data_IF_333111114505
#
_entry.id   IF_333111114505
#
_cell.length_a   1.000
_cell.length_b   1.000
_cell.length_c   1.000
_cell.angle_alpha   90.00
_cell.angle_beta   90.00
_cell.angle_gamma   90.00
#
_symmetry.space_group_name_H-M   'P 1'
#
loop_
_entity.id
_entity.type
_entity.pdbx_description
1 polymer ?
#
# COMPACT_ATOMS: atom_id res chain seq x y z
N UNK A 1 -12.51 22.69 9.44
CA UNK A 1 -11.46 22.15 8.73
C UNK A 1 -11.94 20.67 8.49
N UNK A 2 -12.54 19.93 7.61
CA UNK A 2 -13.49 18.75 7.83
C UNK A 2 -12.32 17.54 7.67
N UNK A 3 -12.12 16.99 9.13
CA UNK A 3 -11.27 15.96 8.79
C UNK A 3 -11.29 15.12 7.23
N UNK A 4 -10.90 15.25 6.38
CA UNK A 4 -11.07 14.58 5.42
C UNK A 4 -10.10 12.91 6.03
N UNK A 5 -11.01 12.08 6.75
CA UNK A 5 -10.16 10.54 6.54
C UNK A 5 -9.49 10.29 5.27
N UNK A 6 -8.02 10.13 5.26
CA UNK A 6 -7.22 10.16 3.73
C UNK A 6 -7.37 8.67 4.08
N UNK A 7 -7.97 8.02 2.13
CA UNK A 7 -7.76 7.04 2.22
C UNK A 7 -7.06 6.88 0.85
N UNK A 8 -7.18 5.42 0.33
CA UNK A 8 -6.25 5.32 -0.68
C UNK A 8 -6.64 5.51 -2.10
N UNK A 9 -6.31 6.31 -2.45
CA UNK A 9 -6.78 6.94 -4.49
C UNK A 9 -6.10 6.07 -5.53
N UNK A 10 -5.05 5.56 -5.32
CA UNK A 10 -3.46 5.04 -6.31
C UNK A 10 -2.89 4.06 -6.07
N UNK A 11 -3.21 3.02 -6.21
CA UNK A 11 -2.26 1.22 -6.22
C UNK A 11 -1.51 1.64 -6.87
N UNK A 12 -0.17 1.77 -6.46
CA UNK A 12 1.28 1.28 -7.46
C UNK A 12 1.55 -0.15 -7.35
N UNK A 13 1.37 -0.97 -8.65
CA UNK A 13 1.62 -2.50 -8.59
C UNK A 13 2.77 -2.53 -8.91
N UNK A 14 4.00 -1.86 -9.59
CA UNK A 14 5.18 -2.14 -9.94
C UNK A 14 6.00 -2.33 -8.61
N UNK A 15 7.02 -3.44 -9.20
CA UNK A 15 7.83 -4.32 -8.46
C UNK A 15 8.87 -3.16 -7.73
N UNK A 16 9.71 -3.68 -6.89
CA UNK A 16 11.07 -2.84 -6.68
C UNK A 16 12.00 -2.64 -8.06
N UNK A 17 12.46 -1.26 -7.96
CA UNK A 17 13.21 -1.05 -9.02
C UNK A 17 13.04 -0.20 -10.27
N UNK A 18 11.48 -0.45 -10.52
CA UNK A 18 11.16 -0.13 -11.57
C UNK A 18 10.54 1.28 -11.57
N UNK A 19 11.21 2.31 -10.92
CA UNK A 19 10.73 3.81 -10.71
C UNK A 19 9.84 4.09 -9.81
N UNK A 20 9.39 2.90 -8.52
CA UNK A 20 8.33 2.81 -7.60
C UNK A 20 8.55 4.41 -6.70
N UNK A 21 9.66 4.69 -6.20
CA UNK A 21 10.39 5.72 -5.44
C UNK A 21 9.80 7.14 -6.32
N UNK A 22 10.55 7.42 -7.75
CA UNK A 22 9.71 8.35 -8.21
C UNK A 22 8.28 8.64 -8.41
N UNK A 23 7.52 7.27 -8.60
CA UNK A 23 6.24 7.45 -8.42
C UNK A 23 5.86 7.88 -7.13
N UNK A 24 6.47 7.34 -5.87
CA UNK A 24 5.90 8.46 -4.85
C UNK A 24 5.98 9.40 -4.58
N UNK A 25 7.30 10.24 -5.04
CA UNK A 25 7.42 11.14 -5.34
C UNK A 25 6.03 12.18 -6.08
N UNK A 26 5.90 12.03 -7.04
CA UNK A 26 5.12 12.42 -8.27
C UNK A 26 3.96 12.28 -7.07
N UNK A 27 3.23 11.22 -7.28
CA UNK A 27 2.18 11.27 -5.94
C UNK A 27 1.93 11.91 -5.00
N UNK A 28 2.76 12.03 -3.91
CA UNK A 28 2.88 13.14 -2.96
C UNK A 28 2.81 14.59 -3.48
N UNK A 29 3.23 14.55 -4.66
CA UNK A 29 3.12 16.25 -4.98
C UNK A 29 2.18 16.22 -5.74
N UNK A 30 0.92 15.28 -6.49
CA UNK A 30 -0.06 15.25 -7.10
C UNK A 30 -1.44 15.25 -6.12
N UNK A 31 -1.47 14.30 -5.00
CA UNK A 31 -2.13 14.66 -4.47
C UNK A 31 -2.23 15.69 -2.73
N UNK A 32 -0.99 15.94 -2.50
CA UNK A 32 -0.77 16.94 -1.90
C UNK A 32 -0.77 15.84 -0.04
N UNK A 33 -0.71 14.89 0.00
CA UNK A 33 -0.44 13.53 0.92
C UNK A 33 0.44 12.55 0.59
N UNK A 34 0.34 11.89 1.63
CA UNK A 34 1.44 10.61 1.59
C UNK A 34 1.25 9.94 1.08
N UNK A 35 2.67 9.22 0.61
CA UNK A 35 2.06 7.82 -0.66
C UNK A 35 3.39 6.31 0.31
N UNK A 36 2.76 5.68 0.86
CA UNK A 36 3.15 4.62 1.62
C UNK A 36 4.20 3.73 0.35
N UNK A 37 5.29 3.90 0.71
CA UNK A 37 6.78 3.13 -0.18
C UNK A 37 7.51 2.30 1.25
N UNK A 38 8.35 1.06 1.08
CA UNK A 38 9.17 0.11 1.40
C UNK A 38 9.76 1.23 2.52
N UNK A 39 10.35 2.43 1.95
CA UNK A 39 11.39 3.31 2.92
C UNK A 39 10.78 3.97 3.63
N UNK A 40 9.56 4.19 3.84
CA UNK A 40 8.72 4.56 4.60
C UNK A 40 8.43 3.50 6.05
N UNK A 41 8.66 2.12 5.79
CA UNK A 41 9.08 1.21 6.69
C UNK A 41 10.28 1.10 7.46
N UNK A 42 11.06 1.26 6.57
CA UNK A 42 12.34 1.52 6.79
C UNK A 42 13.07 2.65 7.73
N UNK A 43 12.24 4.05 7.86
CA UNK A 43 12.69 4.61 8.12
C UNK A 43 11.90 5.47 9.25
N UNK A 44 11.06 5.22 9.24
CA UNK A 44 9.14 6.30 10.12
C UNK A 44 8.70 4.66 10.73
N UNK A 45 8.48 3.64 10.33
CA UNK A 45 7.52 3.01 10.78
C UNK A 45 7.98 1.18 11.05
N UNK A 46 8.79 1.23 11.43
CA UNK A 46 9.49 0.52 11.83
C UNK A 46 8.83 -1.00 12.28
N UNK A 47 7.91 -0.76 12.80
CA UNK A 47 6.52 -1.96 13.74
C UNK A 47 6.19 -2.29 12.39
N UNK A 48 5.73 -1.92 11.40
CA UNK A 48 5.14 -2.17 10.72
C UNK A 48 5.67 -3.00 9.42
N UNK A 49 7.02 -3.80 9.71
CA UNK A 49 7.63 -5.11 9.57
C UNK A 49 7.19 -6.16 10.19
N UNK A 50 6.77 -6.38 11.37
CA UNK A 50 6.30 -7.35 12.09
C UNK A 50 4.63 -7.45 11.36
N UNK A 51 3.92 -6.29 11.24
CA UNK A 51 2.47 -6.53 10.53
C UNK A 51 2.15 -6.96 9.29
N UNK A 52 3.19 -6.64 8.56
CA UNK A 52 3.23 -7.26 6.86
C UNK A 52 3.60 -8.50 7.23
N UNK A 53 4.57 -9.29 7.94
CA UNK A 53 5.13 -10.22 8.26
C UNK A 53 3.66 -10.87 9.02
N UNK A 54 3.18 -10.84 9.47
CA UNK A 54 1.88 -11.29 9.63
C UNK A 54 0.96 -11.52 8.78
N UNK A 55 0.57 -9.88 7.76
CA UNK A 55 -0.05 -10.52 7.04
C UNK A 55 0.65 -11.28 5.77
N UNK A 56 1.84 -11.78 5.25
CA UNK A 56 2.33 -12.60 4.88
C UNK A 56 2.46 -13.94 5.14
N UNK A 57 1.95 -14.40 6.40
CA UNK A 57 1.73 -15.31 7.17
C UNK A 57 0.63 -15.69 6.82
N UNK A 58 -0.28 -14.81 7.40
CA UNK A 58 -1.73 -14.99 6.69
C UNK A 58 -2.45 -15.44 5.80
N UNK A 59 -1.65 -14.99 4.67
CA UNK A 59 -1.99 -14.92 3.37
C UNK A 59 -1.62 -16.07 2.70
N UNK A 60 -0.26 -16.91 3.55
CA UNK A 60 0.09 -18.47 3.12
C UNK A 60 -0.47 -19.18 3.69
N UNK A 61 -1.63 -19.30 4.24
CA UNK A 61 -2.42 -20.17 5.11
C UNK A 61 -3.01 -20.49 4.14
N UNK A 62 -3.75 -22.47 4.46
CA UNK A 62 -4.78 -22.66 3.30
C UNK A 62 -6.00 -22.16 3.69
N UNK A 63 -6.29 -21.86 4.83
CA UNK A 63 -7.67 -21.43 4.63
C UNK A 63 -7.62 -20.15 5.54
N UNK A 64 -6.69 -19.26 4.62
CA UNK A 64 -6.17 -17.97 4.77
C UNK A 64 -8.04 -16.79 5.26
N UNK A 65 -7.53 -16.36 6.05
CA UNK A 65 -8.99 -14.98 6.18
C UNK A 65 -8.60 -13.62 5.66
N UNK A 66 -9.67 -13.56 4.82
CA UNK A 66 -9.91 -12.03 4.18
C UNK A 66 -9.76 -11.37 4.54
N UNK A 67 -10.66 -10.95 5.84
CA UNK A 67 -11.17 -9.82 6.88
C UNK A 67 -10.11 -9.70 7.86
N UNK A 68 -8.92 -10.94 8.05
CA UNK A 68 -7.64 -10.68 8.85
C UNK A 68 -6.97 -9.30 7.68
N UNK A 69 -6.77 -10.24 6.59
CA UNK A 69 -5.83 -9.35 5.74
C UNK A 69 -6.22 -7.98 5.93
N UNK A 70 -7.78 -7.34 5.25
CA UNK A 70 -8.47 -6.85 4.87
C UNK A 70 -7.84 -5.52 5.76
N UNK A 71 -8.43 -5.80 7.07
CA UNK A 71 -8.33 -5.08 8.36
C UNK A 71 -6.71 -4.55 8.36
N UNK A 72 -5.54 -5.50 8.02
CA UNK A 72 -4.25 -5.17 9.06
C UNK A 72 -3.90 -4.40 7.60
N UNK A 73 -3.85 -4.47 6.54
CA UNK A 73 -3.88 -3.43 5.17
C UNK A 73 -4.48 -2.46 5.61
N UNK A 74 -5.63 -2.33 5.87
CA UNK A 74 -6.81 -0.83 6.00
C UNK A 74 -5.71 -0.46 7.48
N UNK A 75 -5.24 -0.84 8.14
CA UNK A 75 -4.50 -0.31 9.73
C UNK A 75 -3.30 0.45 9.20
N UNK A 76 -2.75 -0.35 8.56
CA UNK A 76 -0.85 -0.22 7.89
C UNK A 76 -1.07 1.18 6.90
N UNK A 77 -1.68 0.96 6.28
CA UNK A 77 -2.19 2.12 4.98
C UNK A 77 -2.97 3.64 5.60
N UNK A 78 -3.37 3.44 6.70
CA UNK A 78 -4.01 4.66 7.35
C UNK A 78 -3.35 5.91 7.79
N UNK A 79 -3.94 6.91 7.10
CA UNK A 79 -3.63 8.44 6.66
C UNK A 79 -2.56 8.42 5.19
N UNK A 80 -2.46 7.42 4.44
CA UNK A 80 -1.71 7.47 3.34
C UNK A 80 -2.77 7.58 1.97
N UNK A 81 -2.66 8.71 0.87
CA UNK A 81 -3.69 8.62 0.20
C UNK A 81 -3.19 8.06 -1.10
N UNK A 82 -1.67 6.80 -0.94
CA UNK A 82 -1.29 6.43 -1.73
C UNK A 82 -0.41 5.43 -2.01
N UNK A 83 -0.34 4.40 -2.51
CA UNK A 83 0.69 3.07 -1.66
C UNK A 83 1.21 2.54 -2.96
N UNK A 84 2.63 2.48 -3.12
CA UNK A 84 3.62 1.72 -4.07
C UNK A 84 4.84 0.74 -3.45
N UNK A 85 5.48 0.15 -4.22
CA UNK A 85 6.43 -0.84 -3.80
C UNK A 85 6.04 -2.05 -3.30
N UNK A 86 7.12 -2.94 -2.76
CA UNK A 86 7.07 -3.80 -1.55
C UNK A 86 6.50 -2.95 -0.01
N UNK A 87 5.86 -3.76 0.79
CA UNK A 87 5.46 -5.41 0.26
C UNK A 87 4.02 -5.04 -0.04
N UNK A 88 3.58 -3.99 -0.30
CA UNK A 88 2.33 -3.44 -0.59
C UNK A 88 1.90 -4.03 -2.23
N UNK A 89 2.52 -3.92 -2.64
CA UNK A 89 2.39 -4.38 -4.31
C UNK A 89 2.38 -5.86 -4.42
N UNK A 90 2.11 -6.91 -3.60
CA UNK A 90 2.07 -8.02 -3.36
C UNK A 90 0.87 -8.25 -3.10
N UNK A 91 -0.28 -7.23 -2.19
CA UNK A 91 -1.58 -7.72 -1.86
C UNK A 91 -2.09 -6.74 -2.98
N UNK A 92 -2.03 -6.97 -4.01
CA UNK A 92 -2.64 -5.78 -4.82
C UNK A 92 -4.16 -6.09 -5.68
N UNK A 93 -4.52 -7.30 -5.36
CA UNK A 93 -5.78 -7.81 -5.56
C UNK A 93 -6.90 -7.44 -4.24
N UNK A 94 -6.15 -8.10 -2.86
CA UNK A 94 -6.61 -7.22 -1.87
C UNK A 94 -6.91 -5.78 -1.70
N UNK A 95 -6.04 -5.17 -1.92
CA UNK A 95 -6.16 -3.62 -2.21
C UNK A 95 -7.36 -3.05 -2.86
N UNK A 96 -7.28 -4.12 -4.19
CA UNK A 96 -8.32 -3.65 -4.70
C UNK A 96 -9.74 -3.73 -4.75
N UNK A 97 -10.06 -5.09 -3.23
CA UNK A 97 -11.08 -4.96 -2.68
C UNK A 97 -11.21 -4.35 -1.45
N UNK A 98 -10.69 -4.24 -0.94
CA UNK A 98 -10.19 -2.89 0.15
C UNK A 98 -10.71 -1.24 -0.21
N UNK A 99 -10.50 -0.79 -1.58
CA UNK A 99 -10.42 0.22 -1.68
C UNK A 99 -10.75 0.47 -3.27
N UNK A 100 -11.80 0.10 -3.69
CA UNK A 100 -12.67 -0.25 -4.73
C UNK A 100 -13.07 1.01 -5.71
N UNK A 101 -12.67 2.26 -5.03
CA UNK A 101 -12.53 3.13 -5.99
C UNK A 101 -11.22 3.61 -6.42
N UNK A 102 -9.93 2.75 -6.15
CA UNK A 102 -8.56 2.86 -6.29
C UNK A 102 -8.27 2.80 -7.86
N UNK A 103 -7.72 3.74 -8.27
CA UNK A 103 -6.61 3.70 -9.66
C UNK A 103 -5.47 2.58 -9.40
N UNK A 104 -5.22 2.25 -10.36
CA UNK A 104 -4.29 0.81 -10.39
C UNK A 104 -3.42 1.50 -11.59
N UNK A 105 -2.16 1.63 -11.46
CA UNK A 105 -1.16 1.94 -12.22
C UNK A 105 0.38 0.77 -11.88
N UNK A 106 0.63 -0.20 -12.88
CA UNK A 106 2.16 -0.50 -12.99
C UNK A 106 3.47 0.42 -13.26
N UNK A 107 4.14 0.33 -13.15
CA UNK A 107 5.33 1.01 -14.02
C UNK A 107 6.30 0.37 -14.48
N UNK A 108 5.47 -0.37 -15.79
CA UNK A 108 6.43 -1.34 -16.44
C UNK A 108 5.98 -0.84 -17.89
N UNK A 109 6.83 0.01 -18.71
CA UNK A 109 7.12 0.20 -20.25
C UNK A 109 7.19 -1.15 -20.56
N UNK A 110 6.18 -1.97 -20.94
CA UNK A 110 6.71 -3.14 -21.90
C UNK A 110 6.05 -3.04 -23.24
#
# INVERSE_FOLDING_TARGET
MSESSTTINVIGVGLPRTGTSSLKTALEILLSQPCYHIIETMTKNQYDVDRWQKLFNEARKTNSDEMVIHRGLSEILNGYASVTDIPACGFYKELMTVYPYSKVYSVLFL
#
